data_IF_145391435188
#
_entry.id   IF_145391435188
#
_cell.length_a   1.000
_cell.length_b   1.000
_cell.length_c   1.000
_cell.angle_alpha   90.00
_cell.angle_beta   90.00
_cell.angle_gamma   90.00
#
_symmetry.space_group_name_H-M   'P 1'
#
loop_
_entity.id
_entity.type
_entity.pdbx_description
1 polymer ?
#
# COMPACT_ATOMS: atom_id res chain seq x y z
N UNK A 1 36.12 -5.88 42.57
CA UNK A 1 35.83 -4.46 41.94
C UNK A 1 34.06 -5.22 41.30
N UNK A 2 33.20 -5.07 41.53
CA UNK A 2 32.15 -5.12 40.68
C UNK A 2 32.06 -3.86 39.78
N UNK A 3 31.81 -4.22 38.46
CA UNK A 3 31.44 -3.38 37.62
C UNK A 3 29.91 -3.27 37.59
N UNK A 4 29.21 -2.21 37.50
CA UNK A 4 28.04 -2.40 37.68
C UNK A 4 27.79 -1.79 35.93
N UNK A 5 26.87 -2.38 35.25
CA UNK A 5 26.42 -2.55 34.25
C UNK A 5 24.93 -1.70 34.09
N UNK A 6 24.70 -1.52 35.00
CA UNK A 6 23.21 -0.56 34.91
C UNK A 6 22.77 0.62 34.34
N UNK A 7 23.74 0.82 33.65
CA UNK A 7 23.57 1.82 32.40
C UNK A 7 23.41 1.22 31.44
N UNK A 8 24.17 0.11 31.16
CA UNK A 8 23.91 -0.66 29.55
C UNK A 8 22.48 -1.12 29.46
N UNK A 9 22.08 -1.76 30.97
CA UNK A 9 20.64 -2.24 30.91
C UNK A 9 19.54 -1.36 30.77
N UNK A 10 19.61 0.02 31.27
CA UNK A 10 18.78 0.71 31.07
C UNK A 10 19.00 1.31 29.09
N UNK A 11 20.19 1.42 28.70
CA UNK A 11 20.32 1.61 27.31
C UNK A 11 19.35 0.80 26.63
N UNK A 12 19.61 -0.58 26.87
CA UNK A 12 18.87 -1.67 26.27
C UNK A 12 17.14 -1.82 26.58
N UNK A 13 16.42 -1.00 27.61
CA UNK A 13 15.61 -0.80 28.05
C UNK A 13 15.01 0.12 26.91
N UNK A 14 15.76 1.34 27.40
CA UNK A 14 15.18 2.16 26.23
C UNK A 14 15.24 1.87 24.92
N UNK A 15 15.85 1.41 24.00
CA UNK A 15 16.11 0.68 22.88
C UNK A 15 13.94 -0.05 22.89
N UNK A 16 14.37 -1.20 23.40
CA UNK A 16 12.81 -1.58 23.51
C UNK A 16 11.87 -1.15 23.93
N UNK A 17 11.78 0.02 24.22
CA UNK A 17 10.81 1.19 24.22
C UNK A 17 10.51 1.70 23.13
N UNK A 18 11.39 2.33 22.68
CA UNK A 18 11.95 3.09 20.78
C UNK A 18 11.24 2.15 20.12
N UNK A 19 11.33 0.91 20.09
CA UNK A 19 11.13 -0.13 18.74
C UNK A 19 9.41 -0.06 19.28
N UNK A 20 8.80 -0.23 20.50
CA UNK A 20 7.60 -0.54 20.76
C UNK A 20 6.60 1.07 20.04
N UNK A 21 7.23 2.06 20.44
CA UNK A 21 6.98 3.40 20.44
C UNK A 21 6.38 3.27 18.56
N UNK A 22 7.94 2.99 18.29
CA UNK A 22 7.76 2.93 16.84
C UNK A 22 6.82 2.25 16.01
N UNK A 23 6.32 1.23 16.51
CA UNK A 23 5.65 0.31 16.07
C UNK A 23 4.43 0.58 16.54
N UNK A 24 3.60 1.16 17.38
CA UNK A 24 2.74 2.10 17.84
C UNK A 24 2.06 3.29 16.81
N UNK A 25 3.22 4.10 16.34
CA UNK A 25 2.95 4.82 15.66
C UNK A 25 2.87 4.57 14.17
N UNK A 26 3.44 3.71 13.77
CA UNK A 26 2.98 3.01 12.52
C UNK A 26 1.92 2.62 12.14
N UNK A 27 1.51 1.77 13.73
CA UNK A 27 -0.10 1.47 14.00
C UNK A 27 -0.96 2.58 13.46
N UNK A 28 -0.81 3.58 13.83
CA UNK A 28 -1.55 5.02 14.11
C UNK A 28 -1.86 5.74 12.58
N UNK A 29 -0.13 5.87 12.14
CA UNK A 29 -0.36 6.25 10.79
C UNK A 29 -0.92 5.37 9.72
N UNK A 30 -0.73 3.92 9.75
CA UNK A 30 -2.06 3.01 8.91
C UNK A 30 -3.22 3.61 9.20
N UNK A 31 -3.73 3.64 10.53
CA UNK A 31 -5.38 4.02 11.07
C UNK A 31 -5.48 5.54 10.47
N UNK A 32 -4.67 5.98 10.81
CA UNK A 32 -5.09 7.62 10.06
C UNK A 32 -4.83 7.88 8.44
N UNK A 33 -4.64 6.71 7.78
CA UNK A 33 -3.85 6.93 6.72
C UNK A 33 -5.40 7.22 5.92
N UNK A 34 -5.94 8.38 4.86
CA UNK A 34 -6.95 7.69 4.28
C UNK A 34 -7.05 6.82 3.35
N UNK A 35 -7.91 6.02 3.37
CA UNK A 35 -8.89 4.88 2.66
C UNK A 35 -8.59 4.69 1.01
N UNK A 36 -7.77 4.39 0.63
CA UNK A 36 -6.96 4.48 -1.13
C UNK A 36 -8.50 4.48 -1.51
N UNK A 37 -8.62 5.42 -2.48
CA UNK A 37 -9.55 5.20 -3.50
C UNK A 37 -9.34 4.18 -4.33
N UNK A 38 -9.43 3.35 -4.74
CA UNK A 38 -8.98 1.78 -5.20
C UNK A 38 -10.02 2.19 -6.52
N UNK A 39 -11.02 3.25 -6.99
CA UNK A 39 -11.58 3.30 -8.28
C UNK A 39 -10.65 4.16 -9.03
N UNK A 40 -9.72 5.25 -8.62
CA UNK A 40 -9.02 5.87 -9.11
C UNK A 40 -7.11 4.90 -9.26
N UNK A 41 -6.87 5.60 -10.62
CA UNK A 41 -5.18 5.10 -10.80
C UNK A 41 -4.69 5.09 -9.89
N UNK A 42 -4.62 6.57 -9.03
CA UNK A 42 -3.36 7.29 -7.88
C UNK A 42 -3.95 5.96 -6.61
N UNK A 43 -5.19 5.65 -6.44
CA UNK A 43 -5.33 4.54 -4.82
C UNK A 43 -4.91 2.93 -5.97
N UNK A 44 -4.90 2.91 -7.17
CA UNK A 44 -5.05 1.38 -7.25
C UNK A 44 -3.05 1.11 -7.34
N UNK A 45 -2.44 2.28 -7.61
CA UNK A 45 -0.65 1.77 -7.90
C UNK A 45 -0.22 1.99 -6.74
N UNK A 46 -0.65 2.51 -5.68
CA UNK A 46 -0.52 2.73 -3.97
C UNK A 46 -0.60 1.10 -3.49
N UNK A 47 -2.17 1.07 -3.59
CA UNK A 47 -2.44 -0.16 -3.27
C UNK A 47 -2.13 -1.85 -3.86
N UNK A 48 -1.46 -1.87 -5.24
CA UNK A 48 -0.72 -2.56 -5.51
C UNK A 48 0.94 -2.24 -5.49
N UNK A 49 1.43 -1.62 -4.79
CA UNK A 49 2.71 -1.30 -4.74
C UNK A 49 3.42 -1.25 -5.84
N UNK A 50 2.97 -0.48 -7.22
CA UNK A 50 3.51 -0.70 -8.40
C UNK A 50 3.42 0.76 -9.18
N UNK A 51 4.74 0.45 -10.10
CA UNK A 51 4.65 2.06 -10.67
C UNK A 51 3.66 2.48 -11.44
N UNK A 52 3.31 3.67 -11.99
CA UNK A 52 2.13 4.13 -12.96
C UNK A 52 2.62 3.09 -14.52
N UNK A 53 3.89 3.30 -15.08
CA UNK A 53 3.91 2.20 -16.13
C UNK A 53 4.11 0.70 -15.48
N UNK A 54 3.79 0.25 -14.61
CA UNK A 54 4.04 -1.07 -14.68
C UNK A 54 2.40 -0.81 -15.06
N UNK A 55 1.66 -0.08 -13.88
CA UNK A 55 0.17 -0.24 -14.10
C UNK A 55 -0.37 -0.44 -15.75
N UNK A 56 0.09 0.58 -16.30
CA UNK A 56 -0.55 0.32 -17.89
C UNK A 56 0.16 -0.56 -18.70
N UNK A 57 1.20 -1.00 -18.26
CA UNK A 57 2.09 -2.22 -18.44
C UNK A 57 0.96 -3.75 -18.64
N UNK A 58 0.27 -3.67 -17.55
CA UNK A 58 -0.25 -4.84 -16.56
C UNK A 58 -2.07 -4.73 -17.67
N UNK A 59 -2.06 -3.49 -17.64
CA UNK A 59 -3.98 -3.48 -18.78
C UNK A 59 -3.34 -3.40 -19.95
N UNK A 60 -2.11 -3.30 -20.61
CA UNK A 60 -2.14 -3.62 -21.83
C UNK A 60 -1.84 -4.62 -22.44
N UNK A 61 -1.31 -5.84 -21.38
CA UNK A 61 -0.71 -7.00 -21.54
C UNK A 61 -1.64 -8.03 -21.35
N UNK A 62 -2.78 -7.34 -20.49
CA UNK A 62 -3.95 -8.21 -20.47
C UNK A 62 -4.21 -8.90 -18.60
N UNK A 63 -2.85 -8.48 -18.25
CA UNK A 63 -2.80 -8.95 -16.50
C UNK A 63 -4.04 -8.41 -15.59
N UNK A 64 -4.58 -7.34 -15.97
CA UNK A 64 -5.67 -6.18 -15.57
C UNK A 64 -6.73 -6.42 -17.17
N UNK A 65 -7.65 -7.22 -17.17
CA UNK A 65 -8.74 -7.04 -17.72
C UNK A 65 -9.90 -5.85 -17.42
N UNK A 66 -10.11 -5.43 -18.81
CA UNK A 66 -10.93 -4.75 -18.82
C UNK A 66 -12.45 -5.73 -19.02
N UNK A 67 -13.22 -4.59 -18.20
CA UNK A 67 -14.39 -5.12 -17.69
C UNK A 67 -14.47 -6.19 -16.44
N UNK A 68 -13.38 -6.41 -16.35
CA UNK A 68 -13.13 -7.25 -14.85
C UNK A 68 -12.34 -5.98 -13.67
N UNK A 69 -11.47 -5.68 -13.91
CA UNK A 69 -10.88 -4.79 -13.08
C UNK A 69 -10.88 -3.37 -13.60
N UNK A 70 -10.78 -3.34 -14.47
CA UNK A 70 -11.27 -2.50 -14.90
C UNK A 70 -12.34 -1.36 -16.12
N UNK A 71 -13.38 -0.40 -15.87
CA UNK A 71 -13.75 0.15 -17.37
C UNK A 71 -13.30 1.44 -18.10
N UNK A 72 -13.07 1.25 -19.17
CA UNK A 72 -12.87 2.27 -20.50
C UNK A 72 -13.91 2.78 -21.19
N UNK A 73 -13.97 4.52 -20.49
CA UNK A 73 -14.96 4.95 -21.62
C UNK A 73 -14.26 6.31 -22.22
N UNK A 74 -14.91 6.33 -23.54
CA UNK A 74 -14.46 7.29 -24.02
C UNK A 74 -15.25 8.31 -24.63
N UNK A 75 -15.41 9.64 -24.07
CA UNK A 75 -16.01 10.68 -24.93
C UNK A 75 -15.33 11.56 -25.66
N UNK A 76 -15.35 11.10 -26.86
CA UNK A 76 -15.09 12.28 -27.83
C UNK A 76 -13.20 12.35 -27.39
N UNK A 77 -12.40 13.01 -27.24
CA UNK A 77 -11.01 12.77 -26.71
C UNK A 77 -10.62 12.53 -25.38
N UNK A 78 -11.33 12.82 -24.61
CA UNK A 78 -11.13 11.84 -23.14
C UNK A 78 -11.82 10.38 -23.26
N UNK A 79 -10.75 9.67 -22.81
CA UNK A 79 -10.28 8.40 -22.21
C UNK A 79 -11.36 8.49 -20.07
N UNK A 80 -11.29 7.61 -19.84
CA UNK A 80 -12.26 7.53 -18.24
C UNK A 80 -11.53 6.22 -18.26
N UNK A 81 -10.73 6.32 -17.09
CA UNK A 81 -10.87 4.81 -16.68
C UNK A 81 -11.39 4.71 -14.83
N UNK A 82 -12.49 3.64 -14.69
CA UNK A 82 -12.49 3.42 -13.66
C UNK A 82 -12.33 2.14 -12.96
N UNK A 83 -11.59 1.85 -11.76
CA UNK A 83 -10.95 0.51 -11.32
C UNK A 83 -12.24 -0.08 -10.45
N UNK A 84 -12.55 -1.25 -10.28
CA UNK A 84 -13.12 -2.02 -9.85
C UNK A 84 -12.75 -2.27 -8.82
N UNK A 85 -12.76 -1.87 -7.32
CA UNK A 85 -12.38 -1.65 -5.73
C UNK A 85 -12.27 -3.40 -5.69
N UNK A 86 -13.23 -4.13 -6.03
CA UNK A 86 -13.05 -5.98 -5.56
C UNK A 86 -12.18 -6.37 -6.53
N UNK A 87 -12.23 -6.15 -7.51
CA UNK A 87 -11.47 -6.86 -8.18
C UNK A 87 -9.52 -6.87 -8.30
N UNK A 88 -9.80 -5.24 -8.06
CA UNK A 88 -8.25 -5.42 -7.41
C UNK A 88 -7.63 -5.56 -6.20
N UNK A 89 -8.24 -5.55 -5.32
CA UNK A 89 -8.42 -6.52 -3.96
C UNK A 89 -8.01 -7.44 -4.51
N UNK A 90 -9.01 -8.73 -5.18
CA UNK A 90 -9.03 -9.62 -5.04
C UNK A 90 -7.64 -10.29 -6.38
N UNK A 91 -7.51 -9.31 -7.01
CA UNK A 91 -6.24 -9.67 -8.03
C UNK A 91 -4.94 -9.45 -6.89
N UNK A 92 -4.60 -8.54 -6.05
CA UNK A 92 -3.71 -8.76 -4.82
C UNK A 92 -3.77 -9.87 -4.01
N UNK A 93 -4.91 -10.03 -3.89
CA UNK A 93 -4.64 -11.60 -3.19
C UNK A 93 -4.77 -12.86 -3.36
N UNK A 94 -5.31 -13.31 -5.14
CA UNK A 94 -4.34 -13.80 -5.51
C UNK A 94 -3.20 -14.20 -6.21
N UNK A 95 -2.19 -12.95 -5.91
CA UNK A 95 -0.59 -12.90 -6.16
C UNK A 95 0.17 -13.70 -5.22
N UNK A 96 -0.65 -13.46 -3.95
CA UNK A 96 0.04 -14.29 -2.51
C UNK A 96 -0.09 -15.94 -2.88
#
# INVERSE_FOLDING_TARGET
MEISFENLNKIVDILEKLDSLNSKILNIENRLAPKLDLTKRDGVKKYLDISDSTLYQMMNDGRLKQNIHYKKTINGKRVNIIFVESAIVGFKENQK
#
